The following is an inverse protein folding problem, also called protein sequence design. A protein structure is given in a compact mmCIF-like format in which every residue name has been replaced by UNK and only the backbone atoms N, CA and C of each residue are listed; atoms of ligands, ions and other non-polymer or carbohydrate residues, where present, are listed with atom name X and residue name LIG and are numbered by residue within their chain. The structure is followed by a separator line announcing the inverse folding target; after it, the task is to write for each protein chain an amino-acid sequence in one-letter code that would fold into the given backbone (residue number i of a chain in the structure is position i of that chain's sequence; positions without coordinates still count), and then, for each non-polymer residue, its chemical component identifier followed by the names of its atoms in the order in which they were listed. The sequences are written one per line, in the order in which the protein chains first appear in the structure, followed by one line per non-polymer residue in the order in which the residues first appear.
data_IF_580508582435
#
_entry.id   IF_580508582435
#
_cell.length_a   1.000
_cell.length_b   1.000
_cell.length_c   1.000
_cell.angle_alpha   90.00
_cell.angle_beta   90.00
_cell.angle_gamma   90.00
#
_symmetry.space_group_name_H-M   'P 1'
#
loop_
_entity.id
_entity.type
_entity.pdbx_description
1 polymer ?
#
# COMPACT_ATOMS: atom_id res chain seq x y z
N UNK A 1 -2.74 9.76 7.50
CA UNK A 1 -3.30 8.91 5.72
C UNK A 1 -2.11 9.30 4.60
N UNK A 2 -1.46 10.32 4.85
CA UNK A 2 -0.73 10.76 3.53
C UNK A 2 0.41 9.79 3.19
N UNK A 3 1.18 9.73 4.51
CA UNK A 3 2.02 8.43 4.73
C UNK A 3 2.12 7.38 3.97
N UNK A 4 0.61 6.50 4.32
CA UNK A 4 0.59 5.24 4.04
C UNK A 4 -0.07 5.23 3.09
N UNK A 5 -0.38 6.31 2.45
CA UNK A 5 -0.68 6.53 0.97
C UNK A 5 0.42 6.20 0.20
N UNK A 6 0.91 6.99 0.34
CA UNK A 6 2.44 7.21 -0.45
C UNK A 6 3.64 5.85 -0.35
N UNK A 7 3.67 5.56 0.86
CA UNK A 7 4.26 4.08 0.72
C UNK A 7 3.14 2.86 -0.20
N UNK A 8 1.71 2.78 0.34
CA UNK A 8 0.92 2.26 -0.40
C UNK A 8 1.23 2.07 -1.87
N UNK A 9 1.12 3.27 -2.55
CA UNK A 9 1.46 3.87 -3.75
C UNK A 9 2.98 2.93 -4.63
N UNK A 10 4.04 3.25 -3.96
CA UNK A 10 5.53 3.11 -3.87
C UNK A 10 5.49 1.89 -3.86
N UNK A 11 4.71 1.10 -2.81
CA UNK A 11 4.68 -0.65 -2.69
C UNK A 11 4.57 -1.24 -3.74
N UNK A 12 2.89 -0.81 -4.40
CA UNK A 12 2.88 -1.16 -5.34
C UNK A 12 3.45 -1.39 -6.89
N UNK A 13 4.41 0.11 -7.39
CA UNK A 13 4.93 0.27 -8.03
C UNK A 13 5.97 -0.15 -8.20
N UNK A 14 6.45 -1.06 -6.37
CA UNK A 14 7.98 -1.75 -6.81
C UNK A 14 7.79 -3.30 -6.85
N UNK A 15 5.96 -3.45 -6.69
CA UNK A 15 6.09 -4.86 -6.69
C UNK A 15 5.96 -5.01 -8.75
N UNK A 16 5.78 -3.86 -8.93
CA UNK A 16 5.08 -3.85 -10.89
C UNK A 16 6.39 -4.00 -11.36
N UNK A 17 7.91 -3.05 -10.58
CA UNK A 17 9.14 -3.34 -11.59
C UNK A 17 9.83 -4.57 -11.46
N UNK A 18 9.50 -5.20 -9.99
CA UNK A 18 9.54 -6.78 -10.34
C UNK A 18 8.43 -7.89 -10.72
N UNK A 19 7.66 -7.02 -11.48
CA UNK A 19 6.97 -7.91 -12.39
C UNK A 19 7.43 -7.71 -13.82
N UNK A 20 7.98 -6.71 -13.97
CA UNK A 20 8.94 -6.28 -15.55
C UNK A 20 10.01 -6.74 -15.93
N UNK A 21 10.61 -7.36 -14.15
CA UNK A 21 11.46 -8.45 -14.58
C UNK A 21 11.39 -9.58 -15.00
N UNK A 22 10.41 -10.29 -14.14
CA UNK A 22 9.70 -11.31 -14.42
C UNK A 22 8.86 -11.61 -16.11
N UNK A 23 8.32 -9.98 -16.54
CA UNK A 23 7.99 -10.43 -17.84
C UNK A 23 9.00 -10.14 -19.02
N UNK A 24 10.27 -9.86 -18.17
CA UNK A 24 11.39 -9.56 -19.24
C UNK A 24 11.78 -8.29 -20.17
N UNK A 25 10.69 -7.03 -19.05
CA UNK A 25 11.23 -5.91 -20.00
C UNK A 25 12.30 -5.26 -19.10
N UNK A 26 12.89 -5.67 -17.87
CA UNK A 26 13.97 -5.40 -17.28
C UNK A 26 14.92 -6.63 -17.14
N UNK A 27 16.27 -6.19 -16.90
CA UNK A 27 17.52 -7.60 -17.04
C UNK A 27 16.71 -7.84 -15.46
N UNK A 28 17.45 -9.11 -15.96
CA UNK A 28 17.75 -10.03 -14.30
C UNK A 28 18.36 -9.65 -13.39
N UNK A 29 19.66 -9.27 -13.82
CA UNK A 29 20.43 -8.75 -12.88
C UNK A 29 20.40 -7.88 -11.96
N UNK A 30 18.75 -7.18 -11.57
CA UNK A 30 18.44 -6.49 -11.16
C UNK A 30 17.37 -6.77 -9.72
N UNK A 31 16.86 -8.34 -10.14
CA UNK A 31 16.54 -8.94 -9.60
C UNK A 31 16.48 -8.37 -7.83
N UNK A 32 17.94 -9.07 -7.43
CA UNK A 32 18.37 -9.05 -5.99
C UNK A 32 18.04 -7.68 -5.34
N UNK A 33 18.58 -6.79 -6.36
CA UNK A 33 18.09 -5.36 -5.70
C UNK A 33 16.47 -4.36 -5.74
N UNK A 34 16.02 -4.84 -6.81
CA UNK A 34 14.56 -5.11 -6.82
C UNK A 34 14.04 -5.45 -5.65
N UNK A 35 13.96 -6.74 -5.28
CA UNK A 35 13.57 -7.81 -4.74
C UNK A 35 13.47 -7.12 -2.78
N UNK A 36 15.08 -6.82 -2.81
CA UNK A 36 15.68 -6.56 -1.66
C UNK A 36 14.34 -5.05 -1.48
N UNK A 37 14.60 -4.27 -2.28
CA UNK A 37 13.69 -2.40 -1.91
C UNK A 37 12.47 -3.05 -1.56
N UNK A 38 11.49 -4.17 -2.54
CA UNK A 38 10.28 -3.98 -2.23
C UNK A 38 10.41 -4.71 -1.11
N UNK A 39 10.81 -5.82 -0.62
CA UNK A 39 10.52 -6.43 0.41
C UNK A 39 10.79 -5.28 2.00
N UNK A 40 11.89 -4.24 2.36
CA UNK A 40 11.92 -3.42 2.73
C UNK A 40 10.48 -2.24 3.08
N UNK A 41 9.95 -1.98 1.53
CA UNK A 41 8.88 -0.93 1.44
C UNK A 41 7.13 -2.17 1.79
N UNK A 42 7.19 -3.46 1.62
CA UNK A 42 6.29 -4.20 2.28
C UNK A 42 6.57 -4.65 3.53
N UNK A 43 7.78 -4.28 4.06
CA UNK A 43 7.76 -4.18 5.93
C UNK A 43 7.24 -3.15 6.62
N UNK A 44 8.14 -2.04 5.91
CA UNK A 44 7.29 -0.41 6.34
C UNK A 44 5.46 -0.62 5.84
N UNK A 45 5.23 -0.95 4.73
CA UNK A 45 3.39 -1.13 4.46
C UNK A 45 3.17 -1.76 5.33
N UNK A 46 3.39 -2.79 5.72
CA UNK A 46 2.77 -3.65 7.24
C UNK A 46 2.57 -2.83 8.48
N UNK A 47 3.75 -2.18 8.47
CA UNK A 47 3.63 -1.34 10.04
C UNK A 47 2.89 -0.48 10.06
N UNK A 48 2.58 0.29 8.78
CA UNK A 48 1.49 1.21 8.45
C UNK A 48 0.34 0.96 8.78
N UNK A 49 -0.29 0.26 7.85
CA UNK A 49 -1.30 -0.49 7.65
C UNK A 49 -1.89 -0.86 8.92
N UNK A 50 -1.11 -1.61 9.91
CA UNK A 50 -1.54 -1.70 11.10
C UNK A 50 -1.88 -1.12 11.84
N UNK A 51 -1.37 0.36 11.95
CA UNK A 51 -1.15 1.50 12.58
C UNK A 51 -2.26 2.49 12.06
N UNK A 52 -2.33 2.28 10.88
CA UNK A 52 -3.76 3.20 9.92
C UNK A 52 -5.07 2.73 10.58
N UNK A 53 -5.06 0.92 10.58
CA UNK A 53 -6.17 0.35 11.22
C UNK A 53 -6.75 0.13 12.03
N UNK A 54 -5.66 0.36 13.57
CA UNK A 54 -5.76 0.82 14.54
C UNK A 54 -6.76 2.12 14.62
N UNK A 55 -5.83 3.47 14.10
CA UNK A 55 -6.85 4.76 14.25
C UNK A 55 -7.57 4.92 13.52
N UNK A 56 -7.66 4.11 12.36
CA UNK A 56 -9.28 3.96 12.13
C UNK A 56 -10.27 2.97 12.24
N UNK A 57 -10.17 2.35 13.27
CA UNK A 57 -10.90 1.60 14.01
C UNK A 57 -11.61 0.30 12.80
N UNK A 58 -10.63 0.15 11.46
CA UNK A 58 -10.99 -0.96 10.72
C UNK A 58 -11.06 -1.98 11.27
N UNK A 59 -12.13 -3.42 10.84
CA UNK A 59 -12.07 -4.53 11.16
C UNK A 59 -10.85 -5.20 10.84
N UNK A 60 -10.67 -6.44 11.24
CA UNK A 60 -9.50 -7.28 11.03
C UNK A 60 -9.82 -7.53 9.30
N UNK A 61 -10.70 -8.05 9.28
CA UNK A 61 -11.63 -8.55 7.69
C UNK A 61 -10.81 -7.13 6.78
N UNK A 62 -11.17 -5.88 6.75
CA UNK A 62 -10.94 -4.76 6.36
C UNK A 62 -9.34 -5.08 6.12
N UNK A 63 -8.61 -4.58 7.24
CA UNK A 63 -7.07 -5.04 7.09
C UNK A 63 -6.44 -5.90 6.34
N UNK A 64 -7.11 -7.05 6.44
CA UNK A 64 -6.89 -8.26 6.04
C UNK A 64 -7.13 -8.31 4.11
N UNK A 65 -8.12 -7.58 3.91
CA UNK A 65 -8.49 -7.20 2.65
C UNK A 65 -7.47 -6.26 1.99
N UNK A 66 -7.15 -5.48 3.01
CA UNK A 66 -5.93 -4.38 2.29
C UNK A 66 -4.49 -4.82 2.33
N UNK A 67 -4.29 -6.18 3.50
CA UNK A 67 -2.59 -6.58 3.55
C UNK A 67 -2.73 -7.67 1.73
N UNK A 68 -4.23 -8.47 1.73
CA UNK A 68 -4.15 -9.54 0.20
C UNK A 68 -4.53 -8.32 -1.42
N UNK A 69 -4.77 -7.07 -0.71
CA UNK A 69 -4.49 -6.51 -2.36
C UNK A 69 -3.39 -6.01 -2.25
N UNK A 70 -2.06 -5.90 -1.21
CA UNK A 70 -0.52 -5.35 -1.81
C UNK A 70 -0.38 -7.10 -2.54
N UNK A 71 -0.58 -8.26 -2.32
CA UNK A 71 0.08 -9.03 -2.56
C UNK A 71 -0.43 -9.31 -4.53
N UNK A 72 -1.30 -8.44 -4.79
CA UNK A 72 -2.13 -9.06 -5.65
C UNK A 72 -1.41 -7.79 -6.97
N UNK A 73 -1.41 -8.26 -8.15
CA UNK A 73 -0.61 -6.81 -9.08
C UNK A 73 -1.92 -5.84 -9.22
N UNK A 74 -1.47 -4.53 -9.79
CA UNK A 74 -2.77 -3.57 -9.64
C UNK A 74 -3.32 -3.27 -8.18
N UNK A 75 -3.76 -4.37 -7.99
CA UNK A 75 -4.88 -3.98 -6.87
C UNK A 75 -4.51 -2.79 -5.61
N UNK A 76 -3.40 -2.30 -5.52
CA UNK A 76 -2.71 -1.40 -4.81
C UNK A 76 -3.60 0.19 -5.52
N UNK A 77 -4.18 0.15 -6.41
CA UNK A 77 -5.07 0.88 -6.73
C UNK A 77 -6.36 0.98 -6.59
N UNK A 78 -7.00 0.04 -6.41
CA UNK A 78 -8.33 -0.17 -5.45
C UNK A 78 -8.12 0.59 -3.88
N UNK A 79 -7.22 -0.40 -3.26
CA UNK A 79 -6.53 0.58 -1.88
C UNK A 79 -6.57 2.01 -2.22
N UNK A 80 -5.58 2.62 -2.93
CA UNK A 80 -5.61 3.76 -2.64
C UNK A 80 -6.99 4.59 -3.32
N UNK A 81 -7.88 4.03 -3.81
CA UNK A 81 -9.42 4.89 -4.14
C UNK A 81 -9.66 4.47 -2.38
N UNK A 82 -10.09 3.33 -1.89
CA UNK A 82 -10.53 3.15 -0.53
C UNK A 82 -9.74 3.66 0.14
N UNK A 83 -8.57 4.05 0.41
CA UNK A 83 -7.68 5.26 1.49
C UNK A 83 -8.10 6.67 1.16
N UNK A 84 -8.46 7.19 -0.20
CA UNK A 84 -8.52 8.14 -0.99
C UNK A 84 -10.27 8.86 0.32
N UNK A 85 -11.08 7.54 -0.35
CA UNK A 85 -12.59 7.99 0.55
C UNK A 85 -12.19 8.17 2.26
N UNK A 86 -11.49 7.29 2.58
CA UNK A 86 -11.36 6.70 4.47
C UNK A 86 -10.68 8.36 4.60
N UNK A 87 -10.07 8.91 3.83
CA UNK A 87 -9.02 10.08 4.19
C UNK A 87 -10.12 11.39 4.06
N UNK A 88 -11.26 11.30 3.52
CA UNK A 88 -12.10 12.08 3.24
C UNK A 88 -13.22 12.22 3.65
N UNK A 89 -13.35 11.45 4.44
CA UNK A 89 -14.41 11.13 5.51
C UNK A 89 -13.89 11.48 6.87
N UNK A 90 -12.57 11.30 6.87
CA UNK A 90 -11.86 12.47 8.18
C UNK A 90 -11.54 13.32 7.66
N UNK A 91 -11.26 14.00 7.01
CA UNK A 91 -11.41 15.71 6.59
C UNK A 91 -12.89 16.32 6.81
N UNK A 92 -13.90 15.32 7.04
CA UNK A 92 -14.98 16.11 7.05
C UNK A 92 -15.45 16.50 8.15
N UNK A 93 -15.14 14.95 9.19
CA UNK A 93 -15.01 15.11 10.02
C UNK A 93 -14.69 16.29 11.49
N UNK A 94 -13.24 16.09 10.96
CA UNK A 94 -12.41 17.04 12.23
C UNK A 94 -13.21 18.54 11.95
N UNK A 95 -13.60 19.00 10.68
CA UNK A 95 -13.87 20.60 10.40
C UNK A 95 -15.02 20.81 11.48
N UNK A 96 -15.89 19.77 11.68
CA UNK A 96 -17.46 20.00 12.83
C UNK A 96 -16.86 19.72 14.40
N UNK A 97 -15.76 19.74 14.88
CA UNK A 97 -15.37 19.31 16.00
C UNK A 97 -14.06 21.16 16.65
N UNK A 98 -14.13 21.75 15.35
CA UNK A 98 -13.68 22.86 16.16
C UNK A 98 -14.05 24.28 16.09
#
# INVERSE_FOLDING_TARGET
MKLFRLVSLSEGISYLLILSVTLGFISRDYVSVLGMAHGVLFMVYMMLSLNVSNKQNWSVAVWLLVFVASLVPFAFIAVEFFLRKEAGEVEAVEPSLQ
#
